data_IF_470169086580
#
_entry.id   IF_470169086580
#
_cell.length_a   1.000
_cell.length_b   1.000
_cell.length_c   1.000
_cell.angle_alpha   90.00
_cell.angle_beta   90.00
_cell.angle_gamma   90.00
#
_symmetry.space_group_name_H-M   'P 1'
#
loop_
_entity.id
_entity.type
_entity.pdbx_description
1 polymer ?
#
# COMPACT_ATOMS: atom_id res chain seq x y z
N UNK A 1 -25.06 -8.87 26.01
CA UNK A 1 -23.04 -9.08 25.53
C UNK A 1 -23.67 -8.61 24.02
N UNK A 2 -23.38 -7.84 23.61
CA UNK A 2 -24.12 -7.16 22.33
C UNK A 2 -22.63 -7.37 21.46
N UNK A 3 -22.75 -8.02 20.36
CA UNK A 3 -21.81 -8.46 19.20
C UNK A 3 -21.46 -7.80 18.03
N UNK A 4 -20.49 -6.65 18.46
CA UNK A 4 -19.83 -5.70 17.79
C UNK A 4 -19.37 -6.28 16.59
N UNK A 5 -20.42 -6.79 15.44
CA UNK A 5 -20.00 -7.16 14.42
C UNK A 5 -19.23 -5.89 13.50
N UNK A 6 -17.69 -5.69 13.64
CA UNK A 6 -16.96 -4.82 13.29
C UNK A 6 -16.75 -5.45 11.73
N UNK A 7 -17.90 -5.03 10.93
CA UNK A 7 -17.95 -4.32 9.45
C UNK A 7 -16.26 -3.47 9.12
N UNK A 8 -15.45 -4.60 9.20
CA UNK A 8 -14.04 -3.59 8.24
C UNK A 8 -14.11 -3.18 7.13
N UNK A 9 -14.88 -2.30 6.80
CA UNK A 9 -14.66 -1.81 5.23
C UNK A 9 -13.30 -1.65 4.87
N UNK A 10 -12.71 -2.50 4.62
CA UNK A 10 -11.18 -2.72 3.98
C UNK A 10 -10.91 -1.89 3.09
N UNK A 11 -11.85 -1.98 2.14
CA UNK A 11 -12.29 -1.22 0.75
C UNK A 11 -11.28 0.27 1.30
N UNK A 12 -12.54 0.88 2.08
CA UNK A 12 -11.42 2.67 2.76
C UNK A 12 -10.47 2.48 3.24
N UNK A 13 -9.53 1.79 3.43
CA UNK A 13 -8.14 1.59 3.96
C UNK A 13 -7.02 1.59 3.38
N UNK A 14 -8.02 0.76 2.01
CA UNK A 14 -6.95 0.73 1.12
C UNK A 14 -6.69 1.34 -0.02
N UNK A 15 -7.66 2.33 -0.29
CA UNK A 15 -8.13 3.38 -1.11
C UNK A 15 -7.70 4.83 -0.44
N UNK A 16 -7.58 4.50 1.33
CA UNK A 16 -6.86 6.04 1.77
C UNK A 16 -4.95 5.84 1.43
N UNK A 17 -4.60 4.35 1.55
CA UNK A 17 -3.07 4.50 1.22
C UNK A 17 -3.21 5.08 -0.20
N UNK A 18 -3.69 4.17 -1.34
CA UNK A 18 -3.68 4.47 -2.69
C UNK A 18 -3.54 6.02 -2.80
N UNK A 19 -4.20 6.52 -2.41
CA UNK A 19 -4.38 8.11 -2.69
C UNK A 19 -3.02 8.88 -1.49
N UNK A 20 -2.90 8.50 -0.61
CA UNK A 20 -1.40 8.95 -0.15
C UNK A 20 -0.64 9.14 -0.97
N UNK A 21 -0.10 7.35 -1.48
CA UNK A 21 1.15 7.41 -2.33
C UNK A 21 0.70 7.64 -3.50
N UNK A 22 -0.19 8.30 -4.14
CA UNK A 22 -0.64 8.91 -5.20
C UNK A 22 -0.08 10.64 -4.75
N UNK A 23 -1.17 11.48 -3.95
CA UNK A 23 -0.75 12.01 -3.14
C UNK A 23 1.33 12.83 -3.34
N UNK A 24 2.12 12.00 -2.48
CA UNK A 24 3.40 11.79 -2.58
C UNK A 24 4.13 12.03 -4.13
N UNK A 25 3.60 10.94 -4.52
CA UNK A 25 4.05 11.19 -6.13
C UNK A 25 4.09 12.17 -7.12
N UNK A 26 2.73 13.10 -7.02
CA UNK A 26 2.60 14.22 -7.30
C UNK A 26 3.33 15.04 -6.95
N UNK A 27 3.27 15.08 -5.44
CA UNK A 27 3.81 16.62 -5.18
C UNK A 27 5.54 16.31 -4.90
N UNK A 28 5.99 15.68 -5.17
CA UNK A 28 7.24 15.52 -4.65
C UNK A 28 7.87 14.68 -5.81
N UNK A 29 7.37 14.54 -7.18
CA UNK A 29 8.43 13.49 -7.73
C UNK A 29 9.53 14.01 -8.21
N UNK A 30 9.98 15.72 -8.53
CA UNK A 30 11.19 16.19 -8.99
C UNK A 30 12.47 15.91 -7.92
N UNK A 31 11.94 15.71 -6.85
CA UNK A 31 12.78 15.47 -5.41
C UNK A 31 12.44 13.29 -4.59
N UNK A 32 12.24 12.89 -5.63
CA UNK A 32 12.50 11.64 -5.37
C UNK A 32 13.44 11.23 -6.33
N UNK A 33 14.45 10.01 -6.02
CA UNK A 33 15.00 8.74 -7.21
C UNK A 33 14.14 7.90 -7.74
N UNK A 34 14.75 7.76 -8.85
CA UNK A 34 14.34 6.99 -10.04
C UNK A 34 13.66 5.61 -8.93
N UNK A 35 14.31 5.15 -8.26
CA UNK A 35 13.86 3.93 -7.39
C UNK A 35 12.94 3.90 -6.36
N UNK A 36 12.91 5.53 -5.56
CA UNK A 36 12.04 5.29 -4.98
C UNK A 36 10.57 5.64 -5.52
N UNK A 37 10.90 6.38 -6.94
CA UNK A 37 9.51 6.53 -7.46
C UNK A 37 9.15 5.00 -8.18
N UNK A 38 9.84 4.00 -8.56
CA UNK A 38 9.69 2.57 -8.55
C UNK A 38 8.88 1.92 -7.64
N UNK A 39 9.47 1.99 -6.46
CA UNK A 39 9.09 1.53 -5.18
C UNK A 39 7.52 1.88 -5.06
N UNK A 40 7.12 3.16 -5.32
CA UNK A 40 5.90 3.89 -4.83
C UNK A 40 5.15 3.05 -6.17
N UNK A 41 5.60 3.23 -7.50
CA UNK A 41 4.42 2.63 -8.47
C UNK A 41 4.14 1.14 -8.77
N UNK A 42 5.19 0.17 -8.03
CA UNK A 42 4.93 -0.91 -7.37
C UNK A 42 3.95 -1.18 -6.69
N UNK A 43 4.30 -0.64 -5.43
CA UNK A 43 3.44 -0.47 -4.21
C UNK A 43 1.75 -0.05 -5.03
N UNK A 44 1.75 0.94 -5.70
CA UNK A 44 0.55 1.31 -6.09
C UNK A 44 0.15 0.33 -6.85
N UNK A 45 0.61 -0.59 -7.76
CA UNK A 45 -0.03 -1.69 -8.47
C UNK A 45 -0.75 -2.68 -7.50
N UNK A 46 0.24 -3.07 -7.08
CA UNK A 46 -0.26 -4.00 -5.65
C UNK A 46 -1.40 -3.44 -4.85
N UNK A 47 -1.37 -2.45 -4.30
CA UNK A 47 -2.49 -2.05 -3.33
C UNK A 47 -3.81 -1.90 -4.49
N UNK A 48 -3.88 -1.83 -5.95
CA UNK A 48 -5.17 -1.73 -6.48
C UNK A 48 -5.21 -3.37 -6.59
N UNK A 49 -4.69 -4.21 -6.63
CA UNK A 49 -5.10 -5.57 -6.97
C UNK A 49 -6.39 -5.95 -5.62
N UNK A 50 -5.85 -5.58 -4.50
CA UNK A 50 -6.30 -5.44 -3.22
C UNK A 50 -7.54 -4.42 -2.84
N UNK A 51 -7.83 -4.09 -4.07
CA UNK A 51 -9.61 -3.40 -3.92
C UNK A 51 -10.02 -4.51 -4.31
N UNK A 52 -10.71 -4.83 -3.09
CA UNK A 52 -11.81 -6.36 -3.40
C UNK A 52 -12.41 -6.38 -1.80
N UNK A 53 -13.37 -7.25 -2.06
CA UNK A 53 -14.46 -7.30 -0.65
C UNK A 53 -13.89 -8.46 -0.06
N UNK A 54 -12.98 -9.48 -0.61
CA UNK A 54 -12.20 -10.93 0.40
C UNK A 54 -10.67 -11.08 0.08
N UNK A 55 -9.99 -11.19 1.40
CA UNK A 55 -8.44 -11.21 0.78
C UNK A 55 -8.52 -12.78 0.65
N UNK A 56 -7.46 -13.56 -0.30
CA UNK A 56 -6.93 -14.62 -0.08
C UNK A 56 -5.45 -14.75 0.47
N UNK A 57 -4.58 -15.61 0.43
CA UNK A 57 -3.77 -16.07 0.86
C UNK A 57 -2.49 -15.35 -0.02
N UNK A 58 -2.90 -15.00 -1.65
CA UNK A 58 -1.82 -14.20 -2.24
C UNK A 58 -2.12 -13.18 -2.21
N UNK A 59 -3.13 -11.80 -1.29
CA UNK A 59 -3.32 -10.65 -1.11
C UNK A 59 -2.56 -10.82 0.17
N UNK A 60 -1.72 -11.61 0.95
CA UNK A 60 -1.22 -11.35 2.43
C UNK A 60 0.26 -11.11 1.91
N UNK A 61 0.51 -11.93 0.80
CA UNK A 61 2.11 -11.78 0.11
C UNK A 61 2.16 -10.44 -0.72
N UNK A 62 0.78 -9.65 -1.35
CA UNK A 62 1.41 -8.48 -1.55
C UNK A 62 1.09 -7.68 -0.93
N UNK A 63 0.56 -7.44 0.55
CA UNK A 63 0.35 -6.68 1.59
C UNK A 63 2.07 -6.50 2.08
N UNK A 64 2.31 -8.08 2.07
CA UNK A 64 4.33 -7.70 2.41
C UNK A 64 4.88 -7.12 1.51
N UNK A 65 4.39 -7.50 0.06
CA UNK A 65 5.39 -6.66 -0.48
C UNK A 65 5.40 -4.94 -0.99
N UNK A 66 4.01 -4.72 -0.29
CA UNK A 66 3.42 -3.23 -0.26
C UNK A 66 5.05 -2.92 0.93
N UNK A 67 4.66 -3.44 2.13
CA UNK A 67 4.73 -3.03 3.76
C UNK A 67 6.94 -3.09 2.99
N UNK A 68 7.29 -3.99 2.61
CA UNK A 68 8.19 -4.01 2.36
C UNK A 68 9.16 -2.67 1.30
N UNK A 69 8.27 -2.53 0.19
CA UNK A 69 8.67 -1.24 -0.45
C UNK A 69 8.67 -0.33 0.09
N UNK A 70 7.71 0.09 1.29
CA UNK A 70 7.89 1.31 1.45
C UNK A 70 8.75 1.62 2.56
N UNK A 71 9.21 0.12 3.82
CA UNK A 71 10.44 0.27 4.23
C UNK A 71 11.22 0.38 3.26
N UNK A 72 11.37 -0.02 2.74
CA UNK A 72 12.87 0.26 1.26
C UNK A 72 12.63 1.98 1.48
N UNK A 73 11.39 2.36 0.80
CA UNK A 73 11.68 3.92 0.16
C UNK A 73 11.75 5.17 1.64
N UNK A 74 11.70 4.48 2.71
CA UNK A 74 12.31 5.17 3.91
C UNK A 74 13.91 4.73 4.54
N UNK A 75 14.33 4.25 3.84
CA UNK A 75 15.92 3.66 3.57
C UNK A 75 16.09 2.62 4.70
N UNK A 76 14.89 1.84 5.26
CA UNK A 76 14.96 0.94 6.68
C UNK A 76 14.87 -0.70 5.43
N UNK A 77 16.42 -0.85 5.69
CA UNK A 77 17.06 -1.80 5.45
C UNK A 77 15.78 -3.55 6.39
N UNK A 78 15.46 -4.35 5.75
CA UNK A 78 15.13 -5.20 6.29
C UNK A 78 15.66 -6.57 5.37
N UNK A 79 17.19 -6.87 5.95
CA UNK A 79 17.70 -8.06 5.54
C UNK A 79 17.58 -9.20 6.33
#
# INVERSE_FOLDING_TARGET
>A
MEKHNYFFNHTTRVEAVIERIETVLEKSRNMLLDDEIHLLEESLSDLRKLKKKAFSENDLMLMGRVVINLLRFFDIDIS
#
